data_IF_884024495883
#
_entry.id   IF_884024495883
#
_cell.length_a   1.000
_cell.length_b   1.000
_cell.length_c   1.000
_cell.angle_alpha   90.00
_cell.angle_beta   90.00
_cell.angle_gamma   90.00
#
_symmetry.space_group_name_H-M   'P 1'
#
loop_
_entity.id
_entity.type
_entity.pdbx_description
1 polymer ?
#
# COMPACT_ATOMS: atom_id res chain seq x y z
N UNK A 1 29.93 2.57 2.05
CA UNK A 1 29.80 2.09 3.19
C UNK A 1 29.29 3.42 3.70
N UNK A 2 28.21 4.07 4.05
CA UNK A 2 28.04 5.31 4.94
C UNK A 2 27.13 5.07 6.13
N UNK A 3 27.49 4.79 6.88
CA UNK A 3 27.22 4.77 8.59
C UNK A 3 26.37 6.04 8.72
N UNK A 4 25.14 5.87 9.05
CA UNK A 4 24.10 6.82 8.97
C UNK A 4 24.17 6.63 10.76
N UNK A 5 24.86 7.68 11.06
CA UNK A 5 24.94 8.15 12.77
C UNK A 5 23.49 8.80 12.48
N UNK A 6 22.61 7.80 13.88
CA UNK A 6 20.93 7.61 14.43
C UNK A 6 21.23 8.58 15.49
N UNK A 7 21.23 9.55 15.45
CA UNK A 7 20.39 10.36 16.42
C UNK A 7 18.76 9.71 16.88
N UNK A 8 19.35 9.07 17.72
CA UNK A 8 17.59 8.70 18.35
C UNK A 8 16.86 10.20 18.92
N UNK A 9 16.07 10.54 18.04
CA UNK A 9 15.21 11.09 18.47
C UNK A 9 13.80 10.56 19.07
N UNK A 10 13.18 10.75 19.89
CA UNK A 10 11.98 9.64 20.28
C UNK A 10 10.61 10.02 19.04
N UNK A 11 10.49 9.59 18.01
CA UNK A 11 9.34 9.69 17.23
C UNK A 11 8.65 8.13 16.96
N UNK A 12 7.53 8.05 17.09
CA UNK A 12 7.05 6.61 16.74
C UNK A 12 7.10 5.90 15.66
N UNK A 13 7.57 4.69 15.33
CA UNK A 13 8.11 3.82 14.62
C UNK A 13 7.18 3.83 13.72
N UNK A 14 7.01 3.50 12.43
CA UNK A 14 5.86 3.69 11.27
C UNK A 14 6.23 4.44 10.16
N UNK A 15 5.43 4.35 9.56
CA UNK A 15 5.19 5.52 8.16
C UNK A 15 4.76 6.64 8.47
N UNK A 16 5.38 7.81 8.10
CA UNK A 16 4.90 8.99 9.18
C UNK A 16 5.00 9.94 7.93
N UNK A 17 4.01 10.83 7.56
CA UNK A 17 3.49 11.56 6.90
C UNK A 17 3.37 12.99 7.29
N UNK A 18 4.42 14.08 7.41
CA UNK A 18 3.87 15.05 7.71
C UNK A 18 4.25 16.57 6.84
N UNK A 19 3.45 17.49 6.93
CA UNK A 19 2.99 18.54 6.55
C UNK A 19 3.17 18.44 4.82
N UNK A 20 2.51 17.73 4.21
CA UNK A 20 2.77 17.04 2.67
C UNK A 20 2.12 18.18 2.11
N UNK A 21 2.63 18.92 0.68
CA UNK A 21 2.26 19.61 -0.07
C UNK A 21 2.42 19.56 -1.23
N UNK A 22 1.40 19.82 -2.00
CA UNK A 22 1.83 19.77 -3.48
C UNK A 22 0.79 19.93 -4.26
N UNK A 23 1.53 20.98 -5.60
CA UNK A 23 0.83 21.40 -6.65
C UNK A 23 1.22 21.07 -8.09
N UNK A 24 0.54 21.38 -8.98
CA UNK A 24 0.96 21.01 -10.47
C UNK A 24 0.71 22.28 -11.08
N UNK A 25 1.73 22.85 -11.89
CA UNK A 25 1.24 24.47 -12.07
C UNK A 25 0.81 25.10 -10.80
N UNK A 26 -0.26 25.46 -11.06
CA UNK A 26 -1.18 26.52 -10.22
C UNK A 26 -2.61 25.74 -9.05
N UNK A 27 -2.33 24.59 -10.08
CA UNK A 27 -3.51 23.97 -8.87
C UNK A 27 -2.58 22.98 -7.95
N UNK A 28 -3.27 23.39 -6.51
CA UNK A 28 -2.59 22.97 -5.18
C UNK A 28 -3.69 21.60 -4.95
N UNK A 29 -2.78 20.70 -4.92
CA UNK A 29 -3.51 19.09 -4.70
C UNK A 29 -3.48 18.94 -3.61
N UNK A 30 -2.68 18.80 -3.28
CA UNK A 30 -2.33 18.55 -1.25
C UNK A 30 -2.10 19.38 -0.72
N UNK A 31 -2.64 19.73 0.71
CA UNK A 31 -2.28 20.77 1.50
C UNK A 31 -2.32 20.26 2.76
N UNK A 32 -1.02 20.79 3.40
CA UNK A 32 -0.85 20.02 4.81
C UNK A 32 -0.69 18.94 5.13
N UNK A 33 -1.08 17.51 4.13
CA UNK A 33 -1.41 16.88 4.59
C UNK A 33 -0.78 15.59 5.50
N UNK A 34 -0.99 15.09 6.78
CA UNK A 34 -0.41 14.34 7.84
C UNK A 34 -1.23 13.18 7.71
N UNK A 35 -0.44 12.06 8.07
CA UNK A 35 -0.94 10.87 8.66
C UNK A 35 -0.10 9.69 8.65
N UNK A 36 -0.22 9.19 9.60
CA UNK A 36 0.58 7.99 10.10
C UNK A 36 0.11 6.25 9.39
N UNK A 37 0.72 5.21 9.44
CA UNK A 37 0.89 3.89 9.70
C UNK A 37 1.67 3.33 10.58
N UNK A 38 1.13 2.45 11.09
CA UNK A 38 1.79 1.93 12.00
C UNK A 38 2.11 0.31 11.44
N UNK A 39 2.93 -0.51 12.46
CA UNK A 39 2.95 -2.02 11.47
C UNK A 39 1.97 -2.96 12.46
N UNK A 40 1.46 -3.67 11.75
CA UNK A 40 0.43 -4.58 12.16
C UNK A 40 -1.11 -3.54 12.09
N UNK A 41 -1.00 -3.18 11.88
CA UNK A 41 -2.36 -2.19 11.03
C UNK A 41 -2.60 -2.00 9.45
N UNK A 42 -3.73 -1.79 9.48
CA UNK A 42 -4.44 -1.22 8.10
C UNK A 42 -5.16 -0.15 8.29
N UNK A 43 -5.02 0.94 8.06
CA UNK A 43 -5.02 2.67 7.35
C UNK A 43 -6.02 3.05 5.97
N UNK A 44 -6.63 3.39 6.04
CA UNK A 44 -7.87 3.59 5.02
C UNK A 44 -6.77 5.09 4.82
N UNK A 45 -6.91 5.29 3.55
CA UNK A 45 -6.77 7.09 2.84
C UNK A 45 -7.88 7.23 1.66
N UNK A 46 -8.42 7.18 2.35
CA UNK A 46 -9.94 7.35 1.72
C UNK A 46 -10.74 8.82 1.72
N UNK A 47 -11.69 9.14 0.85
CA UNK A 47 -12.53 10.29 0.31
C UNK A 47 -12.81 9.93 -1.32
N UNK A 48 -13.39 10.84 -2.15
CA UNK A 48 -13.81 11.63 -3.40
C UNK A 48 -12.47 10.96 -4.49
N UNK A 49 -13.07 10.67 -5.73
CA UNK A 49 -12.31 11.34 -6.50
C UNK A 49 -11.50 13.10 -7.29
N UNK A 50 -10.34 12.60 -6.99
CA UNK A 50 -9.44 13.95 -7.57
C UNK A 50 -9.35 14.71 -5.89
N UNK A 51 -9.32 13.82 -4.95
CA UNK A 51 -9.13 14.47 -3.83
C UNK A 51 -7.65 14.12 -3.10
N UNK A 52 -6.75 13.90 -4.39
CA UNK A 52 -5.17 13.18 -3.82
C UNK A 52 -5.03 11.94 -3.56
N UNK A 53 -6.11 11.37 -3.28
CA UNK A 53 -5.18 9.72 -2.77
C UNK A 53 -4.15 9.25 -3.56
N UNK A 54 -4.08 9.60 -4.98
CA UNK A 54 -3.37 8.14 -5.80
C UNK A 54 -2.07 9.59 -5.83
N UNK A 55 -1.99 10.73 -5.56
CA UNK A 55 -0.92 11.96 -5.66
C UNK A 55 -0.32 11.36 -4.09
N UNK A 56 -0.94 11.56 -3.38
CA UNK A 56 -0.07 11.11 -1.51
C UNK A 56 0.94 9.92 -2.09
N UNK A 57 0.18 8.47 -2.35
CA UNK A 57 0.47 7.22 -2.99
C UNK A 57 2.03 7.32 -3.95
N UNK A 58 2.01 8.24 -5.24
CA UNK A 58 2.77 8.94 -5.62
C UNK A 58 4.15 9.56 -4.95
N UNK A 59 3.90 9.84 -4.51
CA UNK A 59 4.57 10.67 -3.27
C UNK A 59 5.28 9.82 -1.90
N UNK A 60 4.55 8.98 -1.73
CA UNK A 60 5.19 7.78 -0.32
C UNK A 60 6.48 6.70 -1.41
N UNK A 61 5.69 6.68 -2.53
CA UNK A 61 6.14 5.47 -3.44
C UNK A 61 7.55 6.47 -3.75
N UNK A 62 7.39 7.75 -4.18
CA UNK A 62 8.87 8.53 -4.38
C UNK A 62 8.73 8.43 -6.37
N UNK A 63 7.83 8.21 -6.61
CA UNK A 63 7.22 8.52 -7.62
C UNK A 63 7.15 9.51 -8.27
N UNK A 64 6.41 10.76 -7.32
CA UNK A 64 6.27 12.28 -7.34
C UNK A 64 6.83 12.41 -6.17
N UNK A 65 7.74 13.88 -6.05
CA UNK A 65 8.55 14.49 -4.61
C UNK A 65 7.55 15.82 -4.72
N UNK A 66 7.28 15.64 -3.15
CA UNK A 66 6.53 16.77 -2.67
C UNK A 66 6.70 18.16 -2.97
N UNK A 67 6.29 19.38 -2.64
CA UNK A 67 7.11 20.34 -2.73
C UNK A 67 7.62 21.03 -1.05
N UNK A 68 6.41 20.65 -0.32
CA UNK A 68 6.80 20.77 1.10
C UNK A 68 6.50 19.78 1.52
N UNK A 69 7.06 19.38 3.03
CA UNK A 69 6.85 18.43 4.22
C UNK A 69 7.93 17.37 4.04
N UNK A 70 7.85 16.06 5.06
CA UNK A 70 8.85 15.42 5.24
C UNK A 70 7.74 14.10 4.93
N UNK A 71 8.79 12.88 4.92
CA UNK A 71 8.66 11.54 4.35
C UNK A 71 9.51 10.56 5.63
N UNK A 72 8.60 9.83 6.85
CA UNK A 72 9.72 9.20 7.52
C UNK A 72 9.28 7.70 7.54
N UNK A 73 10.03 6.69 7.82
CA UNK A 73 9.82 5.35 7.25
C UNK A 73 11.33 5.10 8.89
N UNK A 74 10.26 4.30 9.97
CA UNK A 74 10.80 4.04 11.25
C UNK A 74 12.25 5.07 11.37
N UNK A 75 12.03 6.03 11.66
CA UNK A 75 12.48 7.45 11.78
C UNK A 75 13.80 7.80 10.38
N UNK A 76 13.51 7.18 9.69
CA UNK A 76 14.55 7.47 8.31
C UNK A 76 13.58 8.40 7.58
N UNK A 77 14.15 9.98 7.12
CA UNK A 77 13.94 10.02 6.46
C UNK A 77 13.95 10.14 4.98
N UNK A 78 12.64 9.44 4.08
CA UNK A 78 12.64 9.26 3.21
C UNK A 78 12.32 10.14 1.78
N UNK A 79 11.89 11.11 2.32
CA UNK A 79 11.57 12.48 1.29
C UNK A 79 11.77 12.51 0.13
N UNK A 80 13.50 12.36 0.29
CA UNK A 80 14.41 13.21 -1.40
C UNK A 80 14.57 11.66 -1.60
N UNK A 81 14.54 10.18 -1.15
CA UNK A 81 15.01 8.91 -1.79
C UNK A 81 14.25 8.08 -2.93
N UNK A 82 14.74 7.98 -3.89
CA UNK A 82 14.14 7.33 -4.93
C UNK A 82 13.43 6.36 -4.43
N UNK A 83 12.57 5.91 -5.34
CA UNK A 83 11.82 4.27 -5.63
C UNK A 83 12.55 3.09 -5.05
N UNK A 84 13.60 2.81 -5.75
CA UNK A 84 14.61 1.63 -5.26
C UNK A 84 15.33 1.81 -4.29
N UNK A 85 15.31 3.00 -3.43
CA UNK A 85 15.84 2.94 -2.18
C UNK A 85 14.81 2.93 -1.15
N UNK A 86 13.59 3.60 -1.68
CA UNK A 86 12.15 3.62 -0.44
C UNK A 86 12.15 1.97 -0.68
N UNK A 87 11.88 1.20 -1.60
CA UNK A 87 11.95 -0.45 -2.05
C UNK A 87 12.30 -1.14 -0.74
N UNK A 88 13.97 -0.75 -0.79
CA UNK A 88 15.22 -1.55 0.15
C UNK A 88 14.60 -1.24 1.64
N UNK A 89 14.43 0.10 2.02
CA UNK A 89 14.22 0.35 3.24
C UNK A 89 12.36 -0.24 3.95
N UNK A 90 12.12 -0.66 2.91
CA UNK A 90 10.58 -1.71 3.34
C UNK A 90 9.39 -1.21 3.18
N UNK A 91 9.82 -0.21 1.59
CA UNK A 91 7.94 0.27 1.10
C UNK A 91 8.41 -0.77 0.26
N UNK A 92 6.82 -1.64 -0.05
CA UNK A 92 5.98 -2.27 -0.87
C UNK A 92 4.71 -1.64 -1.43
N UNK A 93 4.48 -1.32 -3.26
CA UNK A 93 3.86 -0.76 -3.50
C UNK A 93 3.07 -1.82 -4.92
N UNK A 94 1.44 -1.81 -4.30
CA UNK A 94 0.66 -2.79 -5.33
C UNK A 94 0.13 -1.38 -6.21
N UNK A 95 0.11 -1.49 -7.08
CA UNK A 95 -0.50 -0.52 -8.37
C UNK A 95 -1.90 -0.94 -8.17
N UNK A 96 -2.74 0.20 -8.84
CA UNK A 96 -3.96 -0.17 -9.45
C UNK A 96 -4.31 -1.41 -10.63
N UNK A 97 -3.48 -0.81 -11.49
CA UNK A 97 -3.00 -1.54 -13.07
C UNK A 97 -2.03 -2.88 -12.56
N UNK A 98 -2.57 -3.79 -13.30
CA UNK A 98 -1.81 -5.15 -13.35
C UNK A 98 -0.07 -4.83 -13.53
N UNK A 99 0.58 -5.37 -12.72
CA UNK A 99 1.74 -5.28 -12.62
C UNK A 99 2.96 -6.34 -13.15
N UNK A 100 2.32 -7.85 -13.25
CA UNK A 100 2.83 -8.59 -13.59
C UNK A 100 3.58 -8.94 -14.91
N UNK A 101 4.69 -9.16 -14.64
CA UNK A 101 5.30 -9.81 -16.42
C UNK A 101 4.66 -10.73 -17.07
N UNK A 102 4.07 -10.50 -17.93
CA UNK A 102 2.93 -11.12 -18.61
C UNK A 102 3.48 -11.88 -19.34
N UNK A 103 4.63 -11.92 -19.85
CA UNK A 103 5.42 -13.04 -20.53
C UNK A 103 6.44 -14.01 -19.99
N UNK A 104 6.43 -13.96 -18.22
CA UNK A 104 7.23 -14.73 -17.74
C UNK A 104 6.06 -15.36 -16.87
N UNK A 105 6.31 -16.74 -16.66
CA UNK A 105 5.65 -17.38 -15.95
C UNK A 105 5.62 -17.16 -13.97
N UNK A 106 4.98 -18.13 -13.21
CA UNK A 106 4.41 -17.07 -12.02
C UNK A 106 5.89 -17.71 -11.21
N UNK A 107 6.28 -18.71 -11.68
CA UNK A 107 7.79 -18.70 -10.62
C UNK A 107 9.15 -17.83 -11.19
N UNK A 108 8.84 -17.39 -12.64
CA UNK A 108 9.56 -15.93 -12.86
C UNK A 108 9.38 -14.94 -12.46
N UNK A 109 8.08 -15.16 -12.50
CA UNK A 109 7.75 -13.19 -11.62
C UNK A 109 7.98 -13.00 -10.48
N UNK A 110 8.03 -14.20 -9.47
CA UNK A 110 8.87 -13.71 -8.21
C UNK A 110 10.28 -14.19 -8.47
N UNK A 111 10.80 -14.95 -9.20
CA UNK A 111 12.48 -14.99 -9.17
C UNK A 111 12.77 -13.52 -9.65
N UNK A 112 12.91 -13.21 -10.66
CA UNK A 112 13.05 -11.60 -11.11
C UNK A 112 13.14 -10.60 -9.61
N UNK A 113 12.40 -10.59 -9.35
CA UNK A 113 12.72 -9.73 -7.60
C UNK A 113 13.71 -10.40 -6.63
N UNK A 114 13.48 -11.91 -6.47
CA UNK A 114 14.03 -12.51 -5.29
C UNK A 114 15.69 -12.53 -5.87
N UNK A 115 15.70 -12.51 -6.98
CA UNK A 115 17.35 -12.31 -7.57
C UNK A 115 17.95 -11.31 -7.05
N UNK A 116 17.61 -10.49 -6.98
CA UNK A 116 17.99 -9.42 -6.70
C UNK A 116 18.07 -8.69 -4.92
N UNK A 117 16.77 -9.65 -4.40
CA UNK A 117 17.03 -8.97 -2.65
C UNK A 117 17.67 -10.26 -2.42
N UNK A 118 17.99 -11.34 -2.26
CA UNK A 118 18.51 -12.56 -1.93
C UNK A 118 19.46 -13.19 -2.52
N UNK A 119 20.60 -13.00 -2.23
CA UNK A 119 22.05 -13.26 -2.69
C UNK A 119 22.03 -15.29 -2.91
N UNK A 120 21.54 -15.48 -1.57
CA UNK A 120 22.36 -16.73 -1.10
C UNK A 120 20.98 -17.70 -2.36
N UNK A 121 21.32 -18.40 -3.05
CA UNK A 121 20.29 -19.81 -3.58
C UNK A 121 19.60 -20.14 -3.13
N UNK A 122 20.14 -20.63 -2.25
CA UNK A 122 19.28 -21.59 -1.47
C UNK A 122 17.94 -21.02 -0.11
N UNK A 123 18.41 -20.37 0.15
CA UNK A 123 17.30 -19.27 1.11
C UNK A 123 16.58 -18.41 -0.23
N UNK A 124 16.95 -18.35 -1.45
CA UNK A 124 16.11 -17.43 -2.40
C UNK A 124 15.33 -18.85 -2.84
N UNK A 125 15.50 -20.10 -3.13
CA UNK A 125 14.52 -20.95 -3.18
C UNK A 125 13.33 -21.30 -2.00
N UNK A 126 13.97 -21.56 -1.01
CA UNK A 126 13.25 -21.45 -0.22
C UNK A 126 12.09 -20.28 -0.21
N UNK A 127 12.55 -19.38 -0.04
CA UNK A 127 11.76 -18.28 0.12
C UNK A 127 10.36 -18.21 -1.45
N UNK A 128 10.86 -18.68 -2.17
CA UNK A 128 9.98 -18.67 -3.61
C UNK A 128 9.46 -20.24 -3.05
N UNK A 129 9.26 -21.04 -2.57
CA UNK A 129 8.75 -22.35 -2.13
C UNK A 129 7.54 -21.83 -1.12
N UNK A 130 7.44 -20.54 -0.51
CA UNK A 130 7.07 -20.57 0.57
C UNK A 130 6.31 -19.39 0.60
N UNK A 131 6.40 -18.26 -0.16
CA UNK A 131 5.29 -17.46 -1.51
C UNK A 131 4.53 -18.54 -2.01
N UNK A 132 5.31 -19.53 -3.00
CA UNK A 132 4.15 -20.19 -3.72
C UNK A 132 2.75 -21.01 -3.04
N UNK A 133 3.50 -21.29 -1.82
CA UNK A 133 2.64 -22.06 -0.97
C UNK A 133 1.98 -21.07 -0.56
N UNK A 134 2.19 -20.07 0.02
CA UNK A 134 1.28 -18.99 0.71
C UNK A 134 0.11 -18.67 0.25
N UNK A 135 0.75 -18.45 -1.12
CA UNK A 135 -0.26 -17.83 -1.81
C UNK A 135 -1.15 -18.60 -2.94
N UNK A 136 -1.11 -20.11 -2.63
CA UNK A 136 -1.70 -20.97 -3.15
C UNK A 136 -1.18 -21.28 -5.19
N UNK A 137 -0.20 -21.00 -5.17
CA UNK A 137 0.41 -20.40 -6.70
C UNK A 137 1.01 -22.04 -7.22
N UNK A 138 1.21 -22.92 -6.04
CA UNK A 138 1.94 -24.47 -6.69
C UNK A 138 1.77 -24.76 -7.98
N UNK A 139 0.25 -25.11 -7.95
CA UNK A 139 0.29 -26.08 -9.43
C UNK A 139 -0.11 -24.43 -10.59
N UNK A 140 0.27 -23.71 -10.42
CA UNK A 140 0.58 -22.30 -11.58
C UNK A 140 1.82 -22.37 -11.81
N UNK A 141 2.60 -22.72 -10.79
CA UNK A 141 4.29 -22.41 -10.92
C UNK A 141 4.47 -22.14 -12.57
N UNK A 142 4.26 -22.81 -13.31
CA UNK A 142 4.89 -23.02 -14.53
C UNK A 142 3.97 -21.97 -15.62
N UNK A 143 3.00 -22.34 -15.30
CA UNK A 143 2.08 -21.29 -15.97
C UNK A 143 2.31 -19.82 -16.49
N UNK A 144 2.35 -19.56 -17.34
CA UNK A 144 2.38 -18.06 -18.05
C UNK A 144 1.51 -17.16 -17.42
N UNK A 145 2.02 -16.07 -17.00
CA UNK A 145 0.80 -14.98 -16.17
C UNK A 145 0.12 -14.25 -17.20
N UNK A 146 0.26 -14.65 -18.29
CA UNK A 146 -1.07 -14.31 -19.26
C UNK A 146 -2.45 -14.96 -19.30
N UNK A 147 -1.77 -15.84 -19.07
CA UNK A 147 -3.05 -17.28 -18.85
C UNK A 147 -3.80 -17.03 -17.53
N UNK A 148 -2.89 -16.84 -16.62
CA UNK A 148 -3.95 -16.43 -14.97
C UNK A 148 -5.22 -15.56 -15.06
N UNK A 149 -6.24 -15.74 -14.45
CA UNK A 149 -7.33 -15.35 -14.12
C UNK A 149 -7.31 -14.05 -13.47
N UNK A 150 -7.95 -13.25 -12.97
CA UNK A 150 -7.86 -11.90 -12.28
C UNK A 150 -7.23 -12.34 -10.66
N UNK A 151 -8.29 -13.11 -10.50
CA UNK A 151 -7.33 -13.17 -8.75
C UNK A 151 -6.19 -14.03 -8.69
N UNK A 152 -6.06 -14.74 -9.48
CA UNK A 152 -4.44 -15.71 -9.65
C UNK A 152 -3.48 -14.52 -9.69
N UNK A 153 -3.65 -13.85 -10.72
CA UNK A 153 -2.98 -12.59 -11.22
C UNK A 153 -2.46 -11.82 -10.03
N UNK A 154 -3.57 -11.44 -9.38
CA UNK A 154 -3.40 -10.34 -7.65
C UNK A 154 -2.59 -11.11 -6.92
N UNK A 155 -2.81 -12.51 -7.25
CA UNK A 155 -2.16 -13.05 -5.33
C UNK A 155 -0.51 -13.23 -5.93
N UNK A 156 -0.02 -13.55 -7.37
CA UNK A 156 1.71 -13.22 -7.73
C UNK A 156 2.01 -11.85 -7.72
N UNK A 157 0.80 -10.79 -7.97
CA UNK A 157 1.47 -9.52 -7.76
C UNK A 157 1.77 -9.05 -6.49
N UNK A 158 1.27 -9.57 -4.98
CA UNK A 158 1.21 -9.58 -4.11
C UNK A 158 2.63 -10.24 -3.39
N UNK A 159 2.54 -11.72 -4.12
CA UNK A 159 3.63 -12.61 -3.84
C UNK A 159 4.96 -11.97 -4.27
N UNK A 160 5.07 -11.39 -5.25
CA UNK A 160 6.08 -10.25 -5.85
C UNK A 160 6.59 -9.06 -5.01
N UNK A 161 5.32 -8.53 -4.37
CA UNK A 161 5.87 -7.54 -3.61
C UNK A 161 6.51 -7.96 -2.15
N UNK A 162 5.75 -8.98 -1.91
CA UNK A 162 6.65 -9.71 -0.56
C UNK A 162 7.76 -9.91 -0.67
N UNK A 163 8.38 -9.75 -1.71
CA UNK A 163 9.94 -10.42 -2.35
C UNK A 163 10.39 -9.42 -1.57
N UNK A 164 10.23 -8.90 -1.36
CA UNK A 164 11.43 -7.22 -1.11
C UNK A 164 11.04 -7.26 0.68
N UNK A 165 10.67 -8.53 1.05
CA UNK A 165 10.34 -8.29 2.53
C UNK A 165 9.75 -6.90 2.91
N UNK A 166 8.96 -6.01 2.81
CA UNK A 166 8.35 -5.08 3.10
C UNK A 166 7.81 -4.66 4.46
N UNK A 167 7.97 -3.56 4.98
CA UNK A 167 7.43 -3.47 6.64
C UNK A 167 6.41 -2.37 6.63
N UNK A 168 6.25 -1.95 4.98
CA UNK A 168 4.26 -1.10 4.69
C UNK A 168 4.48 -1.79 3.48
N UNK A 169 2.89 -1.53 3.11
CA UNK A 169 2.62 -1.92 1.71
C UNK A 169 1.51 -1.04 1.49
N UNK A 170 1.44 -0.79 0.17
CA UNK A 170 0.38 0.61 -0.02
C UNK A 170 -0.36 0.00 -1.46
N UNK A 171 -1.15 -0.40 -0.82
CA UNK A 171 -2.71 -1.19 -1.96
C UNK A 171 -3.39 0.01 -2.66
N UNK A 172 -3.09 0.29 -4.16
CA UNK A 172 -3.87 1.22 -4.70
C UNK A 172 -4.98 0.52 -4.87
N UNK A 173 -6.41 1.08 -4.63
CA UNK A 173 -7.46 0.49 -5.10
C UNK A 173 -7.46 -0.77 -5.17
N UNK A 174 -7.37 -1.90 -4.48
CA UNK A 174 -6.99 -3.16 -4.39
C UNK A 174 -8.56 -4.22 -4.57
N UNK A 175 -9.49 -2.88 -4.38
CA UNK A 175 -11.42 -3.69 -4.27
C UNK A 175 -11.91 -3.74 -5.49
N UNK A 176 -11.23 -2.42 -6.53
CA UNK A 176 -11.59 -2.57 -7.60
C UNK A 176 -11.97 -3.18 -8.69
N UNK A 177 -13.37 -3.75 -9.44
CA UNK A 177 -12.89 -4.36 -10.97
C UNK A 177 -12.53 -6.24 -10.17
N UNK A 178 -13.10 -6.54 -9.07
CA UNK A 178 -13.14 -7.80 -8.43
C UNK A 178 -14.50 -8.29 -8.05
N UNK A 179 -14.66 -9.82 -8.72
CA UNK A 179 -16.19 -10.29 -7.84
C UNK A 179 -15.87 -10.88 -6.52
N UNK A 180 -17.33 -10.89 -6.01
CA UNK A 180 -17.11 -11.41 -4.31
C UNK A 180 -16.62 -12.32 -3.90
N UNK A 181 -16.01 -13.22 -4.34
CA UNK A 181 -15.32 -14.66 -4.25
C UNK A 181 -13.94 -14.06 -3.87
N UNK A 182 -13.45 -13.05 -4.70
CA UNK A 182 -12.20 -12.72 -4.66
C UNK A 182 -12.19 -11.56 -3.83
N UNK A 183 -12.75 -10.86 -3.24
CA UNK A 183 -13.03 -10.04 -2.00
C UNK A 183 -12.51 -10.55 -1.30
N UNK A 184 -13.00 -11.55 -0.70
CA UNK A 184 -12.80 -12.63 0.84
C UNK A 184 -11.29 -12.65 0.39
N UNK A 185 -10.68 -13.15 -0.70
CA UNK A 185 -9.15 -13.72 -0.33
C UNK A 185 -8.57 -12.14 -0.44
N UNK A 186 -8.79 -11.00 -0.78
CA UNK A 186 -8.08 -9.78 -0.55
C UNK A 186 -8.10 -9.43 0.90
N UNK A 187 -9.52 -9.70 1.52
CA UNK A 187 -9.19 -9.45 2.68
C UNK A 187 -8.68 -10.25 3.86
N UNK A 188 -8.81 -11.41 2.90
CA UNK A 188 -7.77 -12.35 4.07
C UNK A 188 -6.55 -12.15 3.95
N UNK A 189 -5.94 -11.87 2.84
CA UNK A 189 -4.87 -11.55 2.47
C UNK A 189 -3.94 -10.22 3.37
N UNK A 190 -4.93 -9.14 3.63
CA UNK A 190 -4.85 -7.92 4.00
C UNK A 190 -4.48 -8.43 5.85
N UNK A 191 -5.50 -9.11 6.16
CA UNK A 191 -5.74 -10.05 7.61
C UNK A 191 -4.16 -10.50 7.36
N UNK A 192 -3.15 -11.19 6.65
CA UNK A 192 -2.61 -11.78 6.87
C UNK A 192 -1.07 -11.12 6.66
N UNK A 193 -0.85 -10.10 6.05
CA UNK A 193 0.04 -8.98 5.98
C UNK A 193 -0.12 -8.41 7.42
N UNK A 194 -1.01 -8.16 8.32
CA UNK A 194 -1.34 -7.52 9.54
C UNK A 194 -0.19 -8.60 10.87
N UNK A 195 -0.78 -9.68 10.68
CA UNK A 195 -0.50 -10.84 11.68
C UNK A 195 1.31 -10.86 10.85
N UNK A 196 1.68 -10.35 10.08
CA UNK A 196 3.27 -10.81 10.12
C UNK A 196 3.71 -9.17 10.10
N UNK A 197 3.22 -8.48 10.76
CA UNK A 197 3.54 -7.33 11.51
C UNK A 197 4.16 -6.41 10.14
N UNK A 198 3.42 -6.08 9.08
CA UNK A 198 3.30 -5.42 7.82
C UNK A 198 2.02 -4.76 8.18
N UNK A 199 2.45 -3.12 8.18
CA UNK A 199 1.47 -2.38 8.20
C UNK A 199 0.86 -1.96 6.52
N UNK A 200 -0.28 -1.64 6.38
CA UNK A 200 -1.44 -1.56 5.36
C UNK A 200 -1.72 -0.36 5.09
N UNK A 201 -1.22 0.63 4.14
CA UNK A 201 -2.25 1.71 3.64
C UNK A 201 -2.98 1.80 2.29
N UNK A 202 -4.14 1.74 2.67
CA UNK A 202 -5.04 1.14 1.29
C UNK A 202 -5.57 2.60 0.84
N UNK A 203 -5.72 2.97 0.00
CA UNK A 203 -6.86 3.52 -1.12
C UNK A 203 -8.00 3.10 -1.55
N UNK A 204 -9.18 3.09 -1.58
CA UNK A 204 -10.28 2.14 -2.30
C UNK A 204 -11.48 3.24 -2.34
N UNK A 205 -11.97 3.53 -3.87
CA UNK A 205 -13.82 4.10 -3.65
C UNK A 205 -14.66 3.30 -3.55
N UNK A 206 -14.28 1.76 -3.26
CA UNK A 206 -15.41 0.95 -2.43
C UNK A 206 -15.67 1.47 -0.79
N UNK A 207 -15.99 2.49 -0.57
CA UNK A 207 -15.60 2.33 1.00
C UNK A 207 -16.03 1.36 1.90
N UNK A 208 -17.45 0.79 1.38
CA UNK A 208 -17.94 -0.21 2.29
C UNK A 208 -16.92 -1.19 2.38
N UNK A 209 -16.56 -2.03 1.26
CA UNK A 209 -15.17 -2.72 1.61
C UNK A 209 -14.29 -2.36 2.47
N UNK A 210 -13.54 -1.60 1.96
CA UNK A 210 -12.58 -1.01 2.69
C UNK A 210 -12.69 -0.78 4.17
N UNK A 211 -14.06 -0.02 4.55
CA UNK A 211 -14.40 -0.08 5.82
C UNK A 211 -14.42 -0.82 6.99
N UNK A 212 -14.74 -2.20 6.53
CA UNK A 212 -14.86 -3.76 6.70
C UNK A 212 -13.44 -3.91 7.15
N UNK A 213 -12.24 -3.84 6.92
CA UNK A 213 -10.86 -4.29 7.14
C UNK A 213 -9.75 -3.21 7.64
N UNK A 214 -10.03 -1.94 7.88
CA UNK A 214 -8.97 -1.11 8.09
C UNK A 214 -9.53 -0.90 9.52
N UNK A 215 -8.44 -0.90 10.37
CA UNK A 215 -8.37 -0.68 11.83
C UNK A 215 -8.83 1.11 12.35
N UNK A 216 -8.54 2.08 11.23
CA UNK A 216 -8.62 3.24 11.39
C UNK A 216 -8.48 4.14 9.70
N UNK A 217 -9.27 5.50 9.55
CA UNK A 217 -8.99 6.07 8.21
C UNK A 217 -8.64 7.49 8.42
N UNK A 218 -7.95 7.86 7.20
CA UNK A 218 -7.97 8.91 7.10
C UNK A 218 -9.15 9.80 5.40
N UNK A 219 -9.91 10.42 5.92
CA UNK A 219 -10.78 11.22 4.92
C UNK A 219 -10.29 12.08 4.35
N UNK A 220 -9.91 12.41 3.10
CA UNK A 220 -9.20 13.18 2.27
C UNK A 220 -10.32 14.05 1.50
N UNK A 221 -10.19 15.43 1.32
CA UNK A 221 -11.21 16.18 0.91
C UNK A 221 -10.76 17.35 0.34
N UNK A 222 -10.57 17.78 -1.21
CA UNK A 222 -9.77 19.28 -1.43
C UNK A 222 -8.47 18.80 -1.12
N UNK A 223 -7.75 17.90 -1.37
CA UNK A 223 -6.40 17.92 -0.77
C UNK A 223 -6.05 18.51 0.71
N UNK A 224 -7.39 18.33 1.29
CA UNK A 224 -7.05 18.38 2.98
C UNK A 224 -7.34 16.96 3.55
N UNK A 225 -6.85 16.73 4.77
CA UNK A 225 -7.40 15.69 5.48
C UNK A 225 -8.52 16.49 6.89
N UNK A 226 -9.48 15.85 5.84
CA UNK A 226 -11.34 15.80 6.51
C UNK A 226 -11.77 15.59 7.74
N UNK A 227 -11.05 14.29 8.24
CA UNK A 227 -11.12 13.67 9.24
C UNK A 227 -10.65 12.43 9.44
N UNK A 228 -10.09 12.12 10.95
CA UNK A 228 -9.66 10.75 11.24
C UNK A 228 -9.77 10.14 11.83
N UNK A 229 -10.25 8.54 12.22
CA UNK A 229 -10.87 8.12 13.17
C UNK A 229 -10.90 6.55 12.43
N UNK A 230 -11.55 5.78 13.65
CA UNK A 230 -12.17 4.21 13.74
C UNK A 230 -13.54 4.58 12.30
N UNK A 231 -13.61 3.12 11.98
CA UNK A 231 -14.87 2.81 10.95
C UNK A 231 -16.05 3.63 11.29
N UNK A 232 -16.25 3.08 12.43
CA UNK A 232 -17.40 3.91 13.26
C UNK A 232 -17.60 5.48 13.41
N UNK A 233 -16.67 5.87 13.57
CA UNK A 233 -16.71 7.33 13.90
C UNK A 233 -16.53 7.90 12.56
N UNK A 234 -15.91 7.44 11.72
CA UNK A 234 -16.20 7.86 10.17
C UNK A 234 -17.72 8.03 9.54
N UNK A 235 -18.29 6.96 9.73
CA UNK A 235 -19.90 6.35 9.26
C UNK A 235 -20.65 7.49 9.80
N UNK A 236 -20.50 7.66 11.29
CA UNK A 236 -21.42 8.67 11.91
C UNK A 236 -21.49 10.06 11.66
N UNK A 237 -19.92 10.32 11.33
CA UNK A 237 -19.50 11.64 10.87
C UNK A 237 -20.63 12.57 9.92
N UNK A 238 -20.96 13.77 10.19
CA UNK A 238 -21.95 14.52 9.24
C UNK A 238 -20.99 14.99 8.35
N UNK A 239 -19.82 15.44 8.32
CA UNK A 239 -18.84 16.22 6.89
C UNK A 239 -19.01 14.84 6.35
N UNK A 240 -18.39 14.14 6.78
CA UNK A 240 -18.19 12.37 6.37
C UNK A 240 -19.57 12.31 5.01
N UNK A 241 -20.59 12.12 5.76
CA UNK A 241 -21.82 11.99 5.22
C UNK A 241 -21.90 13.13 3.77
N UNK A 242 -21.83 14.57 4.15
CA UNK A 242 -22.26 15.38 3.33
C UNK A 242 -21.17 15.38 2.37
N UNK A 243 -19.64 14.91 2.45
CA UNK A 243 -19.24 15.59 1.33
C UNK A 243 -18.45 14.04 0.51
N UNK A 244 -18.94 12.85 1.10
CA UNK A 244 -18.10 11.31 0.66
C UNK A 244 -19.08 10.82 0.63
N UNK A 245 -19.69 9.98 1.41
CA UNK A 245 -20.80 8.81 1.85
C UNK A 245 -22.20 8.86 1.30
N UNK A 246 -22.47 10.10 1.30
CA UNK A 246 -24.02 10.29 1.44
C UNK A 246 -24.67 10.26 2.23
N UNK A 247 -26.22 11.17 2.37
CA UNK A 247 -26.92 10.79 3.78
C UNK A 247 -27.70 9.50 3.37
N UNK A 248 -27.72 8.59 2.72
CA UNK A 248 -28.61 7.45 2.56
C UNK A 248 -27.40 6.34 2.70
N UNK A 249 -25.84 6.71 2.88
CA UNK A 249 -24.78 5.57 3.86
C UNK A 249 -25.51 4.38 4.33
N UNK A 250 -25.52 3.19 4.45
CA UNK A 250 -25.74 2.19 5.52
C UNK A 250 -24.53 1.56 5.41
N UNK A 251 -24.15 0.87 7.17
CA UNK A 251 -22.82 0.28 6.77
C UNK A 251 -23.42 -1.16 7.70
#
# INVERSE_FOLDING_TARGET
MVLLDQKKTNSKEGLIVKNINKSFLKNEVLNNINFEVHRSEAVGLLGPNGAGKTTCFHILTGLIKPNKGKIFVDNIDITNLPVYIRSKIGIGYLPQEPSVFRGLTVEENLLSILEYTESNKSQRLNFLEDLLKEFALIDKRKENAMNLSGGQRRRVEIARTLCTKPNFILLDEPFTGIDPLQLNEVKNLIKNLKKKNIGVLITDHNVREALTIIDRAYIIHDGNVLMQGKPRDIINNKLVKKFYLGDTFKF
#
